data_IF_727940349149
#
_entry.id   IF_727940349149
#
_cell.length_a   1.000
_cell.length_b   1.000
_cell.length_c   1.000
_cell.angle_alpha   90.00
_cell.angle_beta   90.00
_cell.angle_gamma   90.00
#
_symmetry.space_group_name_H-M   'P 1'
#
loop_
_entity.id
_entity.type
_entity.pdbx_description
1 polymer ?
#
# COMPACT_ATOMS: atom_id res chain seq x y z
N UNK A 1 -16.14 -9.53 0.26
CA UNK A 1 -14.87 -8.74 0.03
C UNK A 1 -15.63 -7.50 -0.14
N UNK A 2 -14.97 -6.14 0.52
CA UNK A 2 -15.16 -4.81 0.61
C UNK A 2 -14.19 -4.01 0.02
N UNK A 3 -14.91 -3.06 -0.80
CA UNK A 3 -13.47 -2.07 -1.31
C UNK A 3 -13.69 -0.63 -0.52
N UNK A 4 -13.31 -0.15 -0.40
CA UNK A 4 -13.05 1.81 -0.19
C UNK A 4 -12.01 2.43 -0.95
N UNK A 5 -12.39 3.77 -1.05
CA UNK A 5 -11.60 4.72 -1.51
C UNK A 5 -10.46 5.08 -0.68
N UNK A 6 -9.42 5.50 -0.83
CA UNK A 6 -8.26 6.27 -0.06
C UNK A 6 -8.91 8.16 -0.27
N UNK A 7 -8.95 8.34 0.85
CA UNK A 7 -8.82 9.93 1.16
C UNK A 7 -8.05 10.77 1.19
N UNK A 8 -7.77 11.53 0.31
CA UNK A 8 -6.67 12.68 0.75
C UNK A 8 -6.28 12.91 2.08
N UNK A 9 -5.17 13.41 2.23
CA UNK A 9 -5.04 13.94 3.29
C UNK A 9 -5.21 15.49 3.69
N UNK A 10 -4.68 16.23 2.63
CA UNK A 10 -5.43 17.35 2.56
C UNK A 10 -6.60 18.06 2.21
N UNK A 11 -7.61 17.09 1.85
CA UNK A 11 -8.89 17.47 1.59
C UNK A 11 -9.84 16.97 1.94
N UNK A 12 -9.59 15.44 2.69
CA UNK A 12 -10.45 15.07 2.89
C UNK A 12 -11.26 13.68 1.80
N UNK A 13 -10.81 14.33 0.65
CA UNK A 13 -12.18 13.86 -0.38
C UNK A 13 -11.92 12.20 -0.37
N UNK A 14 -12.48 11.75 -1.08
CA UNK A 14 -12.18 10.04 -1.80
C UNK A 14 -11.54 10.35 -3.15
N UNK A 15 -10.27 10.37 -3.34
CA UNK A 15 -9.81 9.40 -4.73
C UNK A 15 -10.25 8.09 -5.78
N UNK A 16 -10.73 8.73 -6.79
CA UNK A 16 -11.53 7.73 -7.49
C UNK A 16 -10.37 6.44 -8.02
N UNK A 17 -9.55 6.70 -8.05
CA UNK A 17 -8.12 5.74 -8.52
C UNK A 17 -7.14 5.28 -7.76
N UNK A 18 -7.61 5.43 -6.26
CA UNK A 18 -7.18 4.97 -4.73
C UNK A 18 -7.87 3.81 -4.02
N UNK A 19 -7.93 2.50 -4.13
CA UNK A 19 -9.00 1.40 -3.35
C UNK A 19 -7.89 1.11 -2.74
N UNK A 20 -8.72 0.70 -1.42
CA UNK A 20 -8.08 -0.38 -0.38
C UNK A 20 -9.29 -1.91 -0.32
N UNK A 21 -9.26 -2.84 -0.95
CA UNK A 21 -10.06 -3.97 -0.74
C UNK A 21 -9.31 -4.59 0.24
N UNK A 22 -10.47 -5.05 1.43
CA UNK A 22 -10.75 -6.03 2.19
C UNK A 22 -11.32 -7.16 2.18
N UNK A 23 -10.53 -8.03 2.06
CA UNK A 23 -10.32 -9.67 2.14
C UNK A 23 -10.40 -10.41 3.27
N UNK A 24 -10.95 -11.55 3.35
CA UNK A 24 -10.79 -12.33 4.49
C UNK A 24 -9.66 -12.75 5.18
N UNK A 25 -8.08 -12.73 4.03
CA UNK A 25 -7.12 -12.92 4.75
C UNK A 25 -6.33 -11.50 4.40
N UNK A 26 -6.80 -10.42 4.09
CA UNK A 26 -5.79 -9.24 4.67
C UNK A 26 -6.01 -8.13 3.75
N UNK A 27 -5.89 -6.89 3.55
CA UNK A 27 -5.94 -5.97 2.59
C UNK A 27 -5.08 -5.58 1.78
N UNK A 28 -5.72 -5.16 -0.13
CA UNK A 28 -5.16 -4.77 -1.14
C UNK A 28 -4.99 -3.17 -1.65
N UNK A 29 -4.06 -2.98 -1.69
CA UNK A 29 -3.94 -1.44 -2.36
C UNK A 29 -3.61 -1.72 -3.96
N UNK A 30 -4.89 -1.00 -4.41
CA UNK A 30 -4.68 -1.01 -5.89
C UNK A 30 -4.87 0.81 -6.23
N UNK A 31 -4.04 1.63 -7.11
CA UNK A 31 -3.96 2.64 -7.41
C UNK A 31 -4.23 1.66 -9.34
N UNK A 32 -5.35 2.70 -10.17
CA UNK A 32 -5.83 2.71 -11.15
C UNK A 32 -5.87 0.97 -11.35
N UNK A 33 -5.16 -0.02 -12.59
CA UNK A 33 -5.59 -0.83 -12.74
C UNK A 33 -4.68 -2.14 -11.75
N UNK A 34 -3.45 -1.23 -11.10
CA UNK A 34 -2.19 -2.02 -11.02
C UNK A 34 -2.60 -1.91 -9.20
N UNK A 35 -2.45 -3.61 -8.77
CA UNK A 35 -2.31 -3.87 -7.39
C UNK A 35 -0.48 -3.36 -7.05
N UNK A 36 -0.45 -2.54 -6.18
CA UNK A 36 0.67 -2.09 -5.57
C UNK A 36 0.97 -2.82 -4.11
N UNK A 37 0.17 -3.10 -3.37
CA UNK A 37 1.00 -3.89 -1.98
C UNK A 37 -0.42 -4.73 -1.90
N UNK A 38 0.03 -6.28 -1.00
CA UNK A 38 -0.86 -6.73 -0.46
C UNK A 38 -0.63 -6.54 0.99
N UNK A 39 -0.97 -6.57 2.31
CA UNK A 39 -0.80 -7.25 3.48
C UNK A 39 -1.81 -8.36 4.22
N UNK A 40 -1.44 -9.36 4.56
CA UNK A 40 -2.17 -10.28 5.06
C UNK A 40 -2.37 -9.59 6.89
N UNK A 41 -3.47 -10.56 7.30
CA UNK A 41 -3.53 -10.08 8.74
C UNK A 41 -2.49 -10.75 9.66
N UNK A 42 -1.61 -11.27 9.12
CA UNK A 42 -0.26 -12.11 10.13
C UNK A 42 0.59 -11.08 10.03
N UNK A 43 0.29 -9.53 9.33
CA UNK A 43 1.52 -8.74 9.24
C UNK A 43 2.27 -8.51 8.13
N UNK A 44 2.35 -9.95 7.12
CA UNK A 44 3.29 -9.85 5.93
C UNK A 44 2.63 -9.24 5.14
N UNK A 45 3.78 -8.47 4.23
CA UNK A 45 3.77 -7.23 3.18
C UNK A 45 4.25 -7.91 2.24
N UNK A 46 3.46 -7.92 0.89
CA UNK A 46 3.99 -7.67 0.07
C UNK A 46 3.83 -6.58 -0.94
N UNK A 47 4.38 -6.14 -1.33
CA UNK A 47 4.59 -4.87 -2.87
C UNK A 47 5.06 -5.35 -4.30
N UNK A 48 4.12 -5.14 -5.20
CA UNK A 48 4.80 -4.78 -6.48
C UNK A 48 5.97 -4.08 -6.89
N UNK A 49 6.58 -4.57 -7.64
CA UNK A 49 8.15 -4.22 -8.45
C UNK A 49 7.65 -2.55 -8.20
N UNK A 50 6.46 -2.33 -8.95
CA UNK A 50 5.91 -0.68 -9.65
C UNK A 50 5.39 -0.12 -8.21
N UNK A 51 6.00 -0.43 -6.58
CA UNK A 51 5.36 0.84 -5.49
C UNK A 51 5.68 1.88 -5.16
N UNK A 52 7.04 2.68 -6.08
CA UNK A 52 7.50 3.66 -6.34
C UNK A 52 7.66 4.32 -7.52
N UNK A 53 6.45 3.96 -8.25
CA UNK A 53 6.76 4.08 -9.92
C UNK A 53 6.14 5.56 -10.02
N UNK A 54 5.40 6.17 -9.27
CA UNK A 54 4.81 7.67 -8.89
C UNK A 54 4.73 8.51 -7.10
N UNK A 55 5.12 9.63 -7.45
CA UNK A 55 5.13 10.35 -6.56
C UNK A 55 3.58 10.08 -5.66
N UNK A 56 2.60 9.82 -6.30
CA UNK A 56 1.02 9.58 -6.02
C UNK A 56 1.12 8.14 -5.28
N UNK A 57 1.73 7.36 -6.25
CA UNK A 57 1.57 6.02 -6.18
C UNK A 57 2.31 5.84 -4.88
N UNK A 58 3.54 6.57 -4.45
CA UNK A 58 4.22 6.21 -3.14
C UNK A 58 3.47 6.78 -2.24
N UNK A 59 2.70 7.87 -1.95
CA UNK A 59 2.16 8.74 -1.21
C UNK A 59 1.27 7.66 -0.77
N UNK A 60 0.14 7.02 -1.03
CA UNK A 60 -0.44 6.29 -1.02
C UNK A 60 -0.23 5.32 0.01
N UNK A 61 0.53 4.38 -1.07
CA UNK A 61 1.01 3.27 -0.04
C UNK A 61 1.52 3.66 0.90
N UNK A 62 2.00 4.63 2.09
CA UNK A 62 2.84 5.37 3.09
C UNK A 62 1.48 5.09 3.51
N UNK A 63 0.36 6.06 3.24
CA UNK A 63 -1.42 5.89 4.34
C UNK A 63 -1.64 4.61 4.14
N UNK A 64 -1.99 3.45 3.67
CA UNK A 64 -2.02 2.48 3.76
C UNK A 64 -0.89 1.47 4.42
N UNK A 65 0.21 1.56 4.05
CA UNK A 65 1.17 0.92 5.82
C UNK A 65 1.12 1.33 7.24
N UNK A 66 1.10 3.14 6.72
CA UNK A 66 0.47 3.68 8.13
C UNK A 66 -0.30 3.15 9.12
N UNK A 67 -1.46 2.59 8.21
CA UNK A 67 -2.75 1.51 8.61
C UNK A 67 -2.10 0.07 9.65
N UNK A 68 -0.73 -0.20 9.35
CA UNK A 68 -0.50 -1.31 9.59
C UNK A 68 0.53 -0.83 11.10
N UNK A 69 1.39 -0.10 11.18
CA UNK A 69 2.29 0.31 12.27
C UNK A 69 2.14 1.79 12.63
N UNK A 70 1.76 2.12 12.64
CA UNK A 70 1.10 3.72 13.71
C UNK A 70 2.43 4.29 13.44
N UNK A 71 2.85 4.16 12.25
CA UNK A 71 4.54 4.69 12.29
C UNK A 71 4.22 5.44 10.52
N UNK A 72 4.69 6.73 10.23
CA UNK A 72 4.77 7.27 8.85
C UNK A 72 6.37 6.54 8.41
N UNK A 73 6.20 5.93 7.83
CA UNK A 73 7.11 5.20 6.47
C UNK A 73 7.84 6.63 5.50
N UNK A 74 9.02 6.78 5.48
CA UNK A 74 9.76 7.52 4.53
C UNK A 74 10.53 6.49 3.28
N UNK A 75 10.16 6.81 2.14
CA UNK A 75 10.72 6.08 1.38
C UNK A 75 12.13 4.68 0.75
N UNK A 76 12.94 5.86 2.12
CA UNK A 76 14.08 4.83 2.40
C UNK A 76 13.62 3.78 3.39
N UNK A 77 12.63 3.96 4.52
CA UNK A 77 12.67 3.32 5.25
C UNK A 77 11.48 1.63 4.63
N UNK A 78 10.74 2.50 3.98
CA UNK A 78 10.41 1.15 2.94
C UNK A 78 11.19 0.24 1.80
N UNK A 79 12.23 1.10 1.65
CA UNK A 79 13.89 0.27 0.91
C UNK A 79 14.07 -0.58 1.55
N UNK A 80 14.64 -0.26 2.98
CA UNK A 80 14.97 -0.79 4.08
C UNK A 80 14.41 -2.06 4.15
N UNK A 81 13.44 -1.82 4.16
CA UNK A 81 12.57 -3.07 4.81
C UNK A 81 12.64 -4.08 4.11
N UNK A 82 12.68 -3.65 2.76
CA UNK A 82 12.65 -4.34 1.20
C UNK A 82 13.98 -5.44 1.69
N UNK A 83 15.05 -4.54 2.01
CA UNK A 83 16.67 -5.05 1.98
C UNK A 83 16.73 -6.00 2.92
N UNK A 84 16.17 -5.91 3.73
CA UNK A 84 15.80 -6.37 5.48
C UNK A 84 15.21 -7.84 4.94
N UNK A 85 14.16 -7.86 4.30
CA UNK A 85 13.39 -9.12 3.96
C UNK A 85 11.94 -8.87 4.87
N UNK A 86 12.46 -7.73 5.58
CA UNK A 86 10.74 -7.53 6.30
C UNK A 86 9.14 -7.12 5.01
N UNK A 87 9.51 -6.83 3.86
CA UNK A 87 8.82 -6.69 3.08
C UNK A 87 9.17 -7.44 1.54
N UNK A 88 8.27 -8.46 1.27
CA UNK A 88 8.43 -8.90 0.11
C UNK A 88 8.04 -8.14 -1.16
N UNK A 89 8.94 -8.75 -2.25
CA UNK A 89 8.54 -7.77 -3.51
C UNK A 89 8.57 -8.89 -4.49
N UNK A 90 7.17 -8.78 -5.25
CA UNK A 90 6.41 -10.17 -6.14
C UNK A 90 5.61 -9.37 -7.15
N UNK A 91 5.81 -10.06 -8.26
CA UNK A 91 4.70 -9.80 -9.56
C UNK A 91 3.35 -9.26 -8.87
N UNK A 92 2.59 -9.03 -8.32
CA UNK A 92 0.90 -8.58 -8.70
C UNK A 92 0.35 -8.22 -9.44
N UNK A 93 0.94 -8.10 -10.72
CA UNK A 93 0.22 -7.99 -11.74
C UNK A 93 0.51 -8.97 -13.13
#
# INVERSE_FOLDING_TARGET
MNTRSLCSPRSGKPLANQWVITTQNGEMFKSYKTMIAIRSWDGQVMLDHDWDYSATTLKYLKIFLEGLHHVSLSKSEIQKRIDDGIFQIGNLN
#
